data_IF_790566947606
#
_entry.id   IF_790566947606
#
_cell.length_a   1.000
_cell.length_b   1.000
_cell.length_c   1.000
_cell.angle_alpha   90.00
_cell.angle_beta   90.00
_cell.angle_gamma   90.00
#
_symmetry.space_group_name_H-M   'P 1'
#
loop_
_entity.id
_entity.type
_entity.pdbx_description
1 polymer ?
#
# COMPACT_ATOMS: atom_id res chain seq x y z
N UNK A 1 34.48 -2.63 -4.02
CA UNK A 1 35.00 -2.64 -2.43
C UNK A 1 35.21 -1.02 -2.24
N UNK A 2 34.74 -0.16 -1.82
CA UNK A 2 34.53 1.50 -1.32
C UNK A 2 33.20 1.76 -1.23
N UNK A 3 32.43 2.17 -0.08
CA UNK A 3 31.50 2.88 -0.20
C UNK A 3 31.19 2.76 1.24
N UNK A 4 32.02 2.52 2.30
CA UNK A 4 31.78 2.85 3.74
C UNK A 4 32.22 3.70 4.47
N UNK A 5 33.08 4.38 3.53
CA UNK A 5 33.83 5.85 4.79
C UNK A 5 33.35 6.87 4.92
N UNK A 6 32.09 7.02 3.88
CA UNK A 6 31.62 8.57 3.84
C UNK A 6 30.39 8.74 4.56
N UNK A 7 29.85 8.27 5.24
CA UNK A 7 28.86 8.50 6.24
C UNK A 7 29.11 8.71 7.48
N UNK A 8 30.01 8.04 7.93
CA UNK A 8 30.70 7.87 9.13
C UNK A 8 31.71 9.63 9.27
N UNK A 9 32.12 10.04 8.18
CA UNK A 9 32.35 11.72 8.62
C UNK A 9 31.25 12.63 8.65
N UNK A 10 30.50 12.23 7.54
CA UNK A 10 29.34 13.43 6.99
C UNK A 10 28.49 13.27 9.03
N UNK A 11 28.47 11.94 9.62
CA UNK A 11 27.89 12.40 10.92
C UNK A 11 29.31 12.96 11.96
N UNK A 12 30.15 12.53 11.69
CA UNK A 12 30.57 13.20 13.09
C UNK A 12 30.75 14.81 12.87
N UNK A 13 30.87 15.53 11.47
CA UNK A 13 31.20 16.91 11.23
C UNK A 13 29.71 17.14 11.62
N UNK A 14 28.59 16.15 11.31
CA UNK A 14 26.70 17.21 11.75
C UNK A 14 26.98 16.86 13.70
N UNK A 15 27.91 16.12 14.13
CA UNK A 15 27.73 15.76 15.52
C UNK A 15 28.98 17.34 15.75
N UNK A 16 29.83 17.41 15.51
CA UNK A 16 30.76 18.37 15.90
C UNK A 16 29.81 19.76 15.69
N UNK A 17 29.39 20.05 14.43
CA UNK A 17 28.47 21.06 14.62
C UNK A 17 26.89 21.51 15.57
N UNK A 18 26.48 20.47 15.82
CA UNK A 18 25.74 20.40 16.76
C UNK A 18 25.90 20.67 17.89
N UNK A 19 27.44 20.23 18.29
CA UNK A 19 27.86 20.43 19.76
C UNK A 19 28.59 21.26 20.00
N UNK A 20 28.93 22.38 18.70
CA UNK A 20 29.31 23.80 18.67
C UNK A 20 28.05 24.56 18.72
N UNK A 21 26.65 24.46 18.06
CA UNK A 21 25.38 25.47 18.31
C UNK A 21 25.19 25.61 19.90
N UNK A 22 25.25 23.76 20.53
CA UNK A 22 24.51 23.80 22.01
C UNK A 22 25.81 24.84 22.74
N UNK A 23 27.00 24.65 22.36
CA UNK A 23 28.43 25.70 23.55
C UNK A 23 27.71 27.14 23.41
N UNK A 24 27.89 27.87 21.98
CA UNK A 24 27.13 28.85 21.96
C UNK A 24 26.09 29.08 22.01
N UNK A 25 25.07 28.34 22.06
CA UNK A 25 23.54 28.42 22.85
C UNK A 25 23.62 29.03 24.20
N UNK A 26 24.24 28.08 25.02
CA UNK A 26 24.60 27.73 26.34
C UNK A 26 25.70 29.48 26.96
N UNK A 27 26.62 29.69 25.85
CA UNK A 27 27.48 31.10 26.19
C UNK A 27 26.51 32.13 25.91
N UNK A 28 25.96 31.94 25.24
CA UNK A 28 24.97 33.36 24.44
C UNK A 28 23.66 33.89 26.32
N UNK A 29 23.32 32.38 26.32
CA UNK A 29 22.07 32.14 27.40
C UNK A 29 22.87 32.98 28.70
N UNK A 30 24.22 32.78 29.01
CA UNK A 30 24.22 33.36 30.57
C UNK A 30 24.93 34.42 30.36
N UNK A 31 25.27 35.46 28.72
CA UNK A 31 25.07 36.55 28.96
C UNK A 31 24.12 37.65 28.68
N UNK A 32 22.63 36.86 28.58
CA UNK A 32 21.16 37.37 28.70
C UNK A 32 21.27 38.06 30.11
N UNK A 33 20.64 39.23 30.33
CA UNK A 33 19.89 39.65 31.72
C UNK A 33 18.65 38.97 32.14
N UNK A 34 18.30 38.60 33.00
CA UNK A 34 17.56 37.92 34.22
C UNK A 34 15.71 38.50 33.13
N UNK A 35 15.56 38.97 33.22
CA UNK A 35 14.51 39.53 32.03
C UNK A 35 14.16 39.24 30.90
N UNK A 36 15.18 39.27 30.08
CA UNK A 36 15.53 38.88 28.88
C UNK A 36 15.62 37.63 28.52
N UNK A 37 16.13 36.55 30.01
CA UNK A 37 15.83 35.30 30.10
C UNK A 37 14.31 34.72 30.33
N UNK A 38 13.88 35.15 31.16
CA UNK A 38 12.26 35.10 31.65
C UNK A 38 11.12 35.19 29.96
N UNK A 39 11.64 36.65 29.50
CA UNK A 39 11.04 36.66 28.53
C UNK A 39 10.82 35.49 27.48
N UNK A 40 12.38 35.39 27.00
CA UNK A 40 12.85 33.71 26.02
C UNK A 40 11.92 32.76 26.64
N UNK A 41 12.03 32.05 28.10
CA UNK A 41 11.46 31.28 28.65
C UNK A 41 9.79 30.92 28.61
N UNK A 42 9.48 32.09 28.68
CA UNK A 42 7.59 32.15 29.15
C UNK A 42 7.42 32.68 27.84
N UNK A 43 7.91 33.27 26.89
CA UNK A 43 6.97 33.18 25.66
C UNK A 43 7.74 33.01 24.11
N UNK A 44 8.84 33.41 24.40
CA UNK A 44 9.73 32.86 22.68
C UNK A 44 10.09 31.47 22.20
N UNK A 45 10.29 30.52 23.67
CA UNK A 45 10.44 29.69 23.80
C UNK A 45 8.89 29.03 22.81
N UNK A 46 7.83 28.78 23.46
CA UNK A 46 6.61 28.76 23.38
C UNK A 46 5.84 28.77 21.93
N UNK A 47 6.36 30.45 21.72
CA UNK A 47 5.93 30.64 20.33
C UNK A 47 6.56 29.82 19.09
N UNK A 48 7.90 29.98 19.55
CA UNK A 48 8.52 29.47 18.56
C UNK A 48 8.37 27.80 18.22
N UNK A 49 8.30 26.88 19.36
CA UNK A 49 7.50 25.84 19.61
C UNK A 49 6.24 25.31 18.82
N UNK A 50 5.79 26.74 19.16
CA UNK A 50 4.51 26.39 18.30
C UNK A 50 4.23 26.57 16.52
N UNK A 51 5.20 27.70 16.55
CA UNK A 51 5.50 27.41 14.86
C UNK A 51 5.73 26.76 13.99
N UNK A 52 6.93 25.94 15.03
CA UNK A 52 7.75 24.31 14.53
C UNK A 52 6.57 23.43 14.22
N UNK A 53 5.90 23.31 15.29
CA UNK A 53 4.28 22.29 15.06
C UNK A 53 3.81 22.91 14.14
N UNK A 54 3.36 24.07 13.96
CA UNK A 54 2.47 24.07 12.51
C UNK A 54 3.30 24.09 11.25
N UNK A 55 4.42 24.18 11.18
CA UNK A 55 5.59 24.25 10.09
C UNK A 55 5.56 23.01 9.71
N UNK A 56 5.58 21.73 10.74
CA UNK A 56 5.96 20.59 10.89
C UNK A 56 4.16 20.29 10.09
N UNK A 57 3.63 19.98 10.49
CA UNK A 57 2.04 19.98 10.10
C UNK A 57 1.76 20.00 8.72
N UNK A 58 2.12 21.70 8.30
CA UNK A 58 2.38 21.70 7.07
C UNK A 58 2.89 21.41 5.95
N UNK A 59 3.97 21.29 6.31
CA UNK A 59 4.74 20.46 5.53
C UNK A 59 4.53 19.12 5.38
N UNK A 60 4.04 18.07 6.43
CA UNK A 60 3.16 16.92 6.06
C UNK A 60 1.93 16.95 5.55
N UNK A 61 1.29 18.02 5.29
CA UNK A 61 -0.16 18.26 4.65
C UNK A 61 0.71 18.48 3.33
N UNK A 62 1.00 19.24 2.87
CA UNK A 62 1.94 19.59 1.63
C UNK A 62 2.61 18.30 1.02
N UNK A 63 3.29 17.74 1.43
CA UNK A 63 3.73 16.15 1.23
C UNK A 63 2.91 15.72 0.86
N UNK A 64 1.54 15.29 1.74
CA UNK A 64 0.74 14.19 1.31
C UNK A 64 -0.31 14.26 0.12
N UNK A 65 -0.52 16.37 -0.40
CA UNK A 65 -1.03 16.10 -1.03
C UNK A 65 -0.35 16.26 -2.71
N UNK A 66 1.06 16.39 -2.77
CA UNK A 66 1.98 16.29 -3.46
C UNK A 66 2.13 14.39 -3.72
N UNK A 67 1.86 13.73 -3.26
CA UNK A 67 2.46 11.97 -3.48
C UNK A 67 1.24 11.99 -3.90
N UNK A 68 -0.92 12.03 -3.31
CA UNK A 68 -1.45 12.02 -3.94
C UNK A 68 -1.79 12.65 -5.27
N UNK A 69 -0.78 13.83 -5.74
CA UNK A 69 -0.99 14.47 -6.94
C UNK A 69 0.01 13.27 -8.42
N UNK A 70 0.80 13.33 -7.65
CA UNK A 70 1.86 12.16 -8.00
C UNK A 70 0.98 10.76 -8.89
N UNK A 71 0.85 10.37 -7.47
CA UNK A 71 -0.35 8.65 -7.74
C UNK A 71 -1.17 9.09 -8.72
N UNK A 72 -2.24 10.46 -8.62
CA UNK A 72 -3.28 10.92 -9.76
C UNK A 72 -2.14 10.21 -11.26
N UNK A 73 -1.31 11.17 -11.24
CA UNK A 73 -1.16 11.39 -12.02
C UNK A 73 -0.46 10.06 -13.17
N UNK A 74 -0.06 9.07 -12.11
CA UNK A 74 0.70 7.99 -12.95
C UNK A 74 -0.61 7.40 -13.05
N UNK A 75 -1.45 7.23 -12.57
CA UNK A 75 -2.90 6.05 -12.39
C UNK A 75 -3.26 6.41 -13.90
N UNK A 76 -3.57 7.82 -14.19
CA UNK A 76 -3.92 8.54 -15.77
C UNK A 76 -3.47 8.54 -16.74
N UNK A 77 -1.98 8.05 -16.32
CA UNK A 77 -0.83 7.38 -17.50
C UNK A 77 -1.16 6.51 -17.93
N UNK A 78 -1.04 5.12 -16.73
CA UNK A 78 -1.76 3.53 -16.64
C UNK A 78 -2.90 3.56 -17.47
N UNK A 79 -3.87 3.89 -16.84
CA UNK A 79 -5.14 4.01 -17.52
C UNK A 79 -4.79 4.38 -18.90
N UNK A 80 -4.33 5.60 -19.74
CA UNK A 80 -4.40 5.50 -20.56
C UNK A 80 -3.44 4.48 -21.97
N UNK A 81 -2.27 4.12 -21.30
CA UNK A 81 -1.82 2.78 -22.03
C UNK A 81 -2.04 1.73 -21.85
N UNK A 82 -3.14 1.24 -20.72
CA UNK A 82 -3.84 -0.07 -20.59
C UNK A 82 -4.92 0.15 -21.72
N UNK A 83 -5.53 1.16 -22.37
CA UNK A 83 -6.93 1.17 -23.01
C UNK A 83 -5.88 1.33 -25.08
N UNK A 84 -4.58 1.67 -24.94
CA UNK A 84 -3.72 1.76 -26.01
C UNK A 84 -3.29 0.75 -26.21
N UNK A 85 -3.14 -0.28 -24.96
CA UNK A 85 -2.36 -1.57 -25.44
C UNK A 85 -3.29 -3.03 -25.98
N UNK A 86 -2.60 -3.18 -27.00
CA UNK A 86 -3.12 -4.46 -27.77
C UNK A 86 -2.70 -5.63 -27.74
N UNK A 87 -1.59 -5.96 -27.42
CA UNK A 87 -0.95 -7.06 -26.54
C UNK A 87 -1.62 -7.50 -25.32
N UNK A 88 -1.93 -8.57 -25.36
CA UNK A 88 -2.76 -9.31 -24.14
C UNK A 88 -2.05 -9.31 -23.00
N UNK A 89 -0.36 -9.68 -23.21
CA UNK A 89 0.63 -10.14 -21.89
C UNK A 89 0.99 -8.47 -21.26
N UNK A 90 1.34 -7.90 -22.46
CA UNK A 90 1.44 -6.15 -22.02
C UNK A 90 0.38 -5.42 -21.21
N UNK A 91 -1.11 -5.68 -21.51
CA UNK A 91 -2.14 -5.42 -20.99
C UNK A 91 -2.39 -5.59 -20.07
N UNK A 92 -2.05 -7.04 -19.38
CA UNK A 92 -1.81 -7.70 -18.20
C UNK A 92 -0.64 -7.20 -17.15
N UNK A 93 0.46 -6.96 -17.71
CA UNK A 93 1.43 -6.38 -16.88
C UNK A 93 0.63 -4.85 -16.31
N UNK A 94 0.37 -4.19 -17.16
CA UNK A 94 -0.41 -2.40 -17.12
C UNK A 94 -1.23 -2.48 -16.30
N UNK A 95 -1.93 -3.76 -15.85
CA UNK A 95 -3.05 -3.42 -15.44
C UNK A 95 -2.67 -4.15 -13.81
N UNK A 96 -1.70 -4.88 -13.94
CA UNK A 96 -1.02 -5.41 -12.41
C UNK A 96 0.02 -3.65 -11.93
N UNK A 97 0.31 -3.32 -12.66
CA UNK A 97 1.04 -1.57 -12.22
C UNK A 97 -0.24 -0.70 -11.95
N UNK A 98 -1.19 -1.36 -12.62
CA UNK A 98 -2.36 0.43 -12.46
C UNK A 98 -3.00 -0.57 -10.89
N UNK A 99 -2.67 -1.53 -10.42
CA UNK A 99 -3.57 -2.26 -9.22
C UNK A 99 -2.36 -1.50 -8.27
N UNK A 100 -1.39 -1.87 -8.54
CA UNK A 100 -0.33 -1.76 -7.36
C UNK A 100 -0.08 -0.11 -7.23
N UNK A 101 -0.13 0.77 -7.74
CA UNK A 101 -0.63 2.15 -7.81
C UNK A 101 -1.25 2.63 -7.73
N UNK A 102 -2.39 2.09 -7.72
CA UNK A 102 -3.97 2.49 -7.11
C UNK A 102 -4.31 1.50 -5.32
N UNK A 103 -2.66 0.85 -4.72
CA UNK A 103 -2.92 0.70 -3.50
C UNK A 103 -4.27 -0.63 -3.24
N UNK A 104 -3.99 -0.88 -3.96
CA UNK A 104 -5.09 -2.96 -4.60
C UNK A 104 -6.50 -2.05 -4.25
N UNK A 105 -6.97 -0.51 -4.55
CA UNK A 105 -8.30 -0.24 -4.62
C UNK A 105 -9.08 0.02 -5.77
N UNK A 106 -10.00 -0.03 -5.98
CA UNK A 106 -10.94 0.05 -7.10
C UNK A 106 -11.36 1.30 -7.23
N UNK A 107 -11.05 2.69 -6.28
CA UNK A 107 -11.19 4.37 -5.89
C UNK A 107 -10.87 5.05 -7.34
N UNK A 108 -11.09 5.28 -8.67
CA UNK A 108 -11.08 6.25 -9.49
C UNK A 108 -10.69 5.27 -10.78
N UNK A 109 -10.85 4.14 -10.66
CA UNK A 109 -10.74 2.95 -11.99
C UNK A 109 -12.32 2.63 -12.62
N UNK A 110 -13.35 3.18 -11.93
CA UNK A 110 -14.48 2.42 -12.42
C UNK A 110 -14.86 2.21 -14.09
N UNK A 111 -14.20 3.38 -14.88
CA UNK A 111 -14.10 2.77 -16.02
C UNK A 111 -13.44 2.04 -16.48
N UNK A 112 -12.55 1.54 -15.67
CA UNK A 112 -11.90 0.27 -16.06
C UNK A 112 -12.35 -0.79 -15.43
N UNK A 113 -13.20 -0.75 -14.34
CA UNK A 113 -13.24 -2.01 -14.16
C UNK A 113 -13.93 -3.06 -14.79
N UNK A 114 -14.69 -3.07 -15.64
CA UNK A 114 -14.92 -4.27 -16.41
C UNK A 114 -13.98 -4.57 -17.65
N UNK A 115 -12.96 -4.18 -17.85
CA UNK A 115 -11.93 -4.36 -18.42
C UNK A 115 -10.55 -5.03 -18.18
N UNK A 116 -10.82 -4.53 -16.88
CA UNK A 116 -9.62 -5.24 -15.63
C UNK A 116 -10.63 -6.72 -15.03
N UNK A 117 -11.30 -6.36 -14.95
CA UNK A 117 -12.07 -7.74 -14.53
C UNK A 117 -11.82 -8.88 -15.80
N UNK A 118 -12.48 -8.76 -17.17
CA UNK A 118 -12.28 -9.18 -18.37
C UNK A 118 -11.15 -10.07 -18.18
N UNK A 119 -10.08 -9.44 -18.07
CA UNK A 119 -8.73 -9.71 -18.44
C UNK A 119 -8.43 -11.03 -17.24
N UNK A 120 -8.58 -10.38 -15.91
CA UNK A 120 -8.50 -10.86 -14.73
C UNK A 120 -9.35 -12.30 -14.74
N UNK A 121 -9.92 -12.25 -14.90
CA UNK A 121 -11.11 -13.46 -15.46
C UNK A 121 -10.55 -14.58 -16.49
N UNK A 122 -9.96 -13.95 -17.86
CA UNK A 122 -9.56 -14.75 -18.56
C UNK A 122 -7.82 -15.41 -18.21
N UNK A 123 -7.20 -14.19 -17.28
CA UNK A 123 -5.90 -15.13 -16.78
C UNK A 123 -6.04 -16.31 -15.74
N UNK A 124 -6.83 -15.81 -14.80
CA UNK A 124 -7.58 -17.09 -13.97
C UNK A 124 -8.03 -18.40 -15.02
N UNK A 125 -8.43 -18.69 -15.76
CA UNK A 125 -9.17 -19.87 -16.68
C UNK A 125 -7.70 -20.48 -17.71
N UNK A 126 -6.84 -19.25 -17.55
CA UNK A 126 -5.87 -20.21 -18.73
C UNK A 126 -5.32 -21.15 -17.78
N UNK A 127 -4.95 -22.54 -18.32
CA UNK A 127 -4.41 -23.26 -17.19
C UNK A 127 -2.75 -23.31 -18.36
N UNK A 128 -2.42 -22.43 -16.96
CA UNK A 128 -1.43 -22.11 -17.60
C UNK A 128 -0.20 -22.65 -16.47
N UNK A 129 0.88 -23.48 -16.81
CA UNK A 129 2.09 -24.57 -16.40
C UNK A 129 2.56 -23.79 -14.69
N UNK A 130 3.19 -24.67 -14.24
CA UNK A 130 3.60 -24.31 -12.80
C UNK A 130 4.21 -22.89 -12.29
N UNK A 131 4.96 -22.40 -12.97
CA UNK A 131 5.31 -20.84 -12.80
C UNK A 131 4.04 -20.00 -13.19
N UNK A 132 3.16 -20.44 -13.64
CA UNK A 132 1.83 -18.90 -13.69
C UNK A 132 0.94 -19.27 -12.51
N UNK A 133 1.09 -20.01 -11.40
CA UNK A 133 0.04 -19.87 -10.58
C UNK A 133 0.40 -18.68 -9.98
N UNK A 134 1.72 -17.67 -9.92
CA UNK A 134 1.59 -16.87 -9.24
C UNK A 134 0.97 -15.80 -9.92
N UNK A 135 0.93 -15.82 -11.46
CA UNK A 135 0.13 -15.00 -12.36
C UNK A 135 -1.55 -15.58 -11.76
N UNK A 136 -1.74 -16.32 -11.76
CA UNK A 136 -3.24 -16.64 -11.41
C UNK A 136 -3.41 -16.09 -10.36
N UNK A 137 -2.46 -16.06 -8.93
CA UNK A 137 -3.07 -15.65 -7.61
C UNK A 137 -3.13 -14.49 -7.31
N UNK A 138 -2.05 -13.49 -8.42
CA UNK A 138 -2.56 -12.06 -8.36
C UNK A 138 -3.67 -11.40 -9.23
N UNK A 139 -3.81 -12.75 -10.42
CA UNK A 139 -5.12 -12.33 -11.01
C UNK A 139 -6.25 -12.08 -10.23
N UNK A 140 -6.58 -12.96 -8.76
CA UNK A 140 -7.95 -13.45 -7.77
C UNK A 140 -7.57 -12.89 -7.19
N UNK A 141 -6.25 -12.12 -6.52
CA UNK A 141 -6.54 -11.11 -5.46
C UNK A 141 -6.74 -9.88 -6.11
N UNK A 142 -6.55 -9.15 -7.31
CA UNK A 142 -7.33 -8.26 -7.84
C UNK A 142 -8.70 -8.31 -8.41
N UNK A 143 -9.03 -9.38 -8.43
CA UNK A 143 -10.62 -9.79 -8.78
C UNK A 143 -11.36 -9.07 -7.28
N UNK A 144 -10.66 -9.94 -6.54
CA UNK A 144 -11.07 -9.71 -5.07
C UNK A 144 -11.07 -8.35 -4.65
N UNK A 145 -10.35 -7.06 -5.24
CA UNK A 145 -10.22 -5.98 -5.02
C UNK A 145 -11.03 -4.69 -5.65
N UNK A 146 -11.41 -5.65 -6.56
CA UNK A 146 -12.36 -4.27 -8.05
C UNK A 146 -13.72 -4.12 -7.12
N UNK A 147 -14.15 -4.79 -6.35
CA UNK A 147 -15.56 -4.71 -5.35
C UNK A 147 -16.63 -4.70 -6.33
N UNK A 148 -16.46 -5.37 -6.89
CA UNK A 148 -17.48 -5.96 -8.26
C UNK A 148 -18.00 -7.50 -7.75
N UNK A 149 -19.60 -7.62 -7.32
CA UNK A 149 -19.88 -8.79 -6.71
C UNK A 149 -19.95 -9.68 -7.84
N UNK A 150 -20.16 -9.54 -9.57
CA UNK A 150 -20.30 -10.36 -10.29
C UNK A 150 -18.82 -11.62 -10.41
N UNK A 151 -17.55 -11.55 -9.90
CA UNK A 151 -16.91 -11.90 -10.18
C UNK A 151 -16.73 -13.08 -8.71
N UNK A 152 -17.78 -13.59 -7.63
CA UNK A 152 -17.60 -14.53 -6.93
C UNK A 152 -18.02 -15.84 -6.91
N UNK A 153 -18.65 -16.08 -8.21
CA UNK A 153 -18.83 -17.56 -9.16
C UNK A 153 -17.68 -17.76 -9.29
N UNK A 154 -16.34 -16.92 -9.91
CA UNK A 154 -14.89 -17.02 -10.48
C UNK A 154 -14.23 -17.58 -9.14
N UNK A 155 -14.29 -16.35 -8.00
CA UNK A 155 -14.04 -16.73 -6.52
C UNK A 155 -14.11 -18.02 -5.67
N UNK A 156 -15.15 -18.46 -5.62
CA UNK A 156 -15.76 -19.49 -5.31
C UNK A 156 -14.89 -20.85 -6.15
N UNK A 157 -14.65 -20.81 -7.36
CA UNK A 157 -14.64 -21.63 -8.28
C UNK A 157 -12.75 -21.49 -7.83
N UNK A 158 -12.37 -20.89 -7.94
CA UNK A 158 -10.99 -20.46 -7.13
C UNK A 158 -10.14 -21.07 -5.57
N UNK A 159 -11.02 -20.87 -4.99
CA UNK A 159 -10.99 -21.94 -3.82
C UNK A 159 -10.99 -23.28 -4.28
N UNK A 160 -10.73 -23.73 -5.11
CA UNK A 160 -10.33 -25.33 -5.64
C UNK A 160 -9.22 -25.39 -6.59
N UNK A 161 -8.67 -24.22 -6.53
CA UNK A 161 -7.15 -24.13 -7.04
C UNK A 161 -5.97 -25.59 -6.34
N UNK A 162 -5.29 -26.21 -7.72
CA UNK A 162 -4.49 -27.32 -6.98
C UNK A 162 -3.14 -25.98 -6.04
N UNK A 163 -3.05 -25.01 -6.18
CA UNK A 163 -1.90 -23.86 -5.06
C UNK A 163 -2.66 -23.24 -4.08
N UNK A 164 -2.31 -23.50 -2.89
CA UNK A 164 -2.49 -22.82 -1.91
C UNK A 164 -2.73 -21.06 -2.32
N UNK A 165 -1.91 -20.72 -2.97
CA UNK A 165 -1.65 -19.45 -2.99
C UNK A 165 -2.70 -18.66 -3.82
N UNK A 166 -3.23 -19.29 -5.01
CA UNK A 166 -4.41 -18.91 -5.48
C UNK A 166 -5.83 -19.00 -4.73
N UNK A 167 -5.83 -20.38 -4.01
CA UNK A 167 -7.28 -20.55 -3.06
C UNK A 167 -6.82 -19.57 -1.62
N UNK A 168 -5.74 -18.93 -1.56
CA UNK A 168 -5.81 -17.87 -0.07
C UNK A 168 -6.15 -16.68 -0.73
N UNK A 169 -5.88 -16.10 -2.18
CA UNK A 169 -6.20 -14.96 -2.65
C UNK A 169 -7.92 -15.30 -2.85
N UNK A 170 -8.20 -15.97 -3.14
CA UNK A 170 -9.60 -16.19 -3.22
C UNK A 170 -10.68 -16.14 -2.13
N UNK A 171 -10.03 -16.71 -0.86
CA UNK A 171 -10.76 -16.74 0.32
C UNK A 171 -10.81 -15.47 0.60
N UNK A 172 -9.45 -14.39 0.47
CA UNK A 172 -9.25 -12.83 1.02
C UNK A 172 -10.28 -12.30 0.20
N UNK A 173 -10.20 -12.30 -1.26
CA UNK A 173 -11.29 -11.84 -1.96
C UNK A 173 -12.95 -12.07 -1.60
N UNK A 174 -12.86 -13.06 -1.38
CA UNK A 174 -14.35 -13.50 -0.94
C UNK A 174 -15.04 -12.52 0.29
N UNK A 175 -13.76 -12.26 1.30
CA UNK A 175 -14.29 -11.61 2.41
C UNK A 175 -14.13 -10.26 2.54
N UNK A 176 -13.18 -9.88 1.48
CA UNK A 176 -12.95 -8.50 0.83
C UNK A 176 -14.65 -7.82 0.39
N UNK A 177 -15.15 -8.51 -0.58
CA UNK A 177 -16.77 -8.47 -0.90
C UNK A 177 -18.13 -9.27 -0.25
N UNK A 178 -17.29 -9.50 1.00
CA UNK A 178 -18.46 -9.93 1.83
C UNK A 178 -19.17 -10.91 1.48
N UNK A 179 -18.87 -11.89 0.63
CA UNK A 179 -19.92 -12.95 -0.09
C UNK A 179 -20.69 -13.88 0.74
N UNK A 180 -21.48 -13.69 1.41
CA UNK A 180 -22.69 -14.14 2.19
C UNK A 180 -22.63 -15.84 1.79
N UNK A 181 -23.10 -15.65 0.55
CA UNK A 181 -23.22 -16.93 -0.44
C UNK A 181 -21.68 -17.86 0.02
N UNK A 182 -20.63 -17.34 0.04
CA UNK A 182 -19.58 -18.38 0.46
C UNK A 182 -19.27 -18.77 1.98
N UNK A 183 -19.85 -18.64 2.66
CA UNK A 183 -19.78 -18.98 3.98
C UNK A 183 -19.16 -20.26 4.25
N UNK A 184 -20.68 -20.90 3.35
CA UNK A 184 -20.24 -22.69 3.68
C UNK A 184 -18.98 -23.22 2.63
N UNK A 185 -19.03 -22.83 2.35
CA UNK A 185 -17.30 -23.35 1.52
C UNK A 185 -16.23 -22.73 1.54
N UNK A 186 -16.45 -21.56 2.62
CA UNK A 186 -15.17 -20.89 3.33
C UNK A 186 -15.00 -21.31 4.64
N UNK A 187 -16.22 -21.97 5.20
CA UNK A 187 -16.10 -22.82 6.69
C UNK A 187 -15.25 -24.08 6.28
N UNK A 188 -16.23 -25.06 5.28
CA UNK A 188 -15.36 -26.27 4.97
C UNK A 188 -13.40 -26.12 4.53
N UNK A 189 -13.20 -25.31 3.57
CA UNK A 189 -11.98 -24.84 3.52
C UNK A 189 -11.02 -24.65 4.76
N UNK A 190 -11.42 -23.65 5.50
CA UNK A 190 -11.07 -23.49 6.86
C UNK A 190 -10.30 -24.37 7.96
N UNK A 191 -11.95 -25.72 7.74
CA UNK A 191 -11.02 -26.82 8.15
C UNK A 191 -10.55 -27.81 8.12
N UNK A 192 -10.60 -28.20 6.61
CA UNK A 192 -10.39 -29.34 5.80
C UNK A 192 -8.99 -28.90 4.65
N UNK A 193 -8.58 -27.90 4.18
CA UNK A 193 -7.03 -27.14 3.63
C UNK A 193 -5.79 -28.10 4.34
N UNK A 194 -5.48 -28.46 3.31
CA UNK A 194 -3.82 -28.90 4.15
C UNK A 194 -2.92 -27.74 4.10
N UNK A 195 -2.98 -26.61 3.44
CA UNK A 195 -2.54 -25.19 3.72
C UNK A 195 -2.91 -24.64 4.73
N UNK A 196 -1.89 -24.08 5.87
CA UNK A 196 -2.61 -23.07 6.70
C UNK A 196 -2.73 -21.95 6.59
N UNK A 197 -2.13 -21.69 5.64
CA UNK A 197 -2.42 -20.00 5.24
C UNK A 197 -4.03 -19.95 4.32
N UNK A 198 -4.46 -20.78 4.01
CA UNK A 198 -5.74 -21.03 3.26
C UNK A 198 -6.60 -20.89 4.38
N UNK A 199 -6.58 -21.88 5.41
CA UNK A 199 -7.23 -22.00 6.25
C UNK A 199 -7.17 -20.44 7.20
N UNK A 200 -5.99 -20.06 7.41
CA UNK A 200 -5.98 -18.61 8.32
C UNK A 200 -6.99 -17.62 7.29
N UNK A 201 -6.66 -17.74 6.13
CA UNK A 201 -7.37 -17.04 4.90
C UNK A 201 -8.93 -16.80 5.02
N UNK A 202 -9.75 -17.87 5.32
CA UNK A 202 -10.58 -18.50 5.18
C UNK A 202 -11.34 -18.37 6.29
N UNK A 203 -11.04 -18.14 7.57
CA UNK A 203 -10.93 -17.55 8.84
C UNK A 203 -11.19 -16.25 8.80
N UNK A 204 -10.70 -15.35 8.35
CA UNK A 204 -9.95 -14.24 8.20
C UNK A 204 -11.50 -13.53 7.39
N UNK A 205 -11.78 -14.12 6.13
CA UNK A 205 -12.96 -14.41 5.17
C UNK A 205 -14.37 -14.46 5.72
N UNK A 206 -14.16 -15.43 7.05
CA UNK A 206 -15.72 -15.45 7.42
C UNK A 206 -15.62 -14.55 8.66
N UNK A 207 -15.23 -13.87 9.68
CA UNK A 207 -14.93 -12.83 9.86
C UNK A 207 -16.03 -11.76 9.38
N UNK A 208 -15.44 -11.62 8.25
CA UNK A 208 -15.48 -9.81 7.72
C UNK A 208 -17.20 -10.06 7.01
N UNK A 209 -17.43 -11.07 6.65
CA UNK A 209 -19.10 -11.59 6.15
C UNK A 209 -19.77 -11.64 7.45
N UNK A 210 -19.54 -11.60 8.61
CA UNK A 210 -20.66 -11.83 9.53
C UNK A 210 -21.76 -10.67 9.52
#
# INVERSE_FOLDING_TARGET
MITRSESGRTNLIAIGVLVGVVIAGVWVWKRLSFDTQDYVIDQAIPVAFAGLVVAAGLFILVRAINRRRAQRRERAKLLASFERATAQEKRLEIAFALMEVNEYRADGLESAIPALRDLFAMTLQRKLGDEQHRIRGMAVSYLGALNDRSVIPLLLKALEDEHAYVRSSAALGLGRLRAGEAKEKLTTVMKEDWDQTVRSRSKEALERIK
#
